data_IF_377955096674
#
_entry.id   IF_377955096674
#
_cell.length_a   1.000
_cell.length_b   1.000
_cell.length_c   1.000
_cell.angle_alpha   90.00
_cell.angle_beta   90.00
_cell.angle_gamma   90.00
#
_symmetry.space_group_name_H-M   'P 1'
#
loop_
_entity.id
_entity.type
_entity.pdbx_description
1 polymer ?
#
# COMPACT_ATOMS: atom_id res chain seq x y z
N UNK A 1 9.80 34.03 -44.52
CA UNK A 1 10.84 33.13 -45.14
C UNK A 1 11.70 32.41 -43.63
N UNK A 2 11.05 30.84 -42.91
CA UNK A 2 11.29 29.75 -42.98
C UNK A 2 12.82 30.14 -42.18
N UNK A 3 12.84 28.90 -41.25
CA UNK A 3 12.12 27.78 -40.52
C UNK A 3 12.82 27.31 -39.80
N UNK A 4 12.17 26.84 -38.45
CA UNK A 4 12.82 25.84 -37.69
C UNK A 4 13.98 25.84 -36.59
N UNK A 5 13.96 26.02 -35.31
CA UNK A 5 14.87 25.19 -34.73
C UNK A 5 13.49 24.53 -34.03
N UNK A 6 13.26 23.06 -34.44
CA UNK A 6 12.37 22.27 -33.34
C UNK A 6 13.36 21.60 -32.00
N UNK A 7 13.23 22.61 -31.07
CA UNK A 7 14.28 21.61 -30.16
C UNK A 7 13.95 20.41 -29.74
N UNK A 8 15.22 19.30 -29.81
CA UNK A 8 14.77 17.58 -29.48
C UNK A 8 13.73 17.57 -28.40
N UNK A 9 12.50 16.88 -28.69
CA UNK A 9 12.00 16.23 -27.72
C UNK A 9 12.75 15.21 -27.08
N UNK A 10 13.65 15.40 -26.38
CA UNK A 10 14.19 14.69 -25.69
C UNK A 10 13.62 14.83 -24.02
N UNK A 11 13.06 13.92 -23.60
CA UNK A 11 12.72 14.05 -21.93
C UNK A 11 13.99 14.43 -20.97
N UNK A 12 13.41 15.44 -20.53
CA UNK A 12 14.50 15.97 -19.22
C UNK A 12 14.63 15.11 -18.56
N UNK A 13 15.58 14.45 -17.87
CA UNK A 13 15.56 13.75 -16.13
C UNK A 13 15.09 14.53 -15.14
N UNK A 14 14.12 13.90 -14.60
CA UNK A 14 13.69 14.01 -13.44
C UNK A 14 14.32 14.02 -12.39
N UNK A 15 14.19 14.91 -11.58
CA UNK A 15 15.68 14.48 -10.02
C UNK A 15 14.68 13.99 -8.85
N UNK A 16 15.15 12.93 -8.69
CA UNK A 16 14.37 11.79 -7.63
C UNK A 16 15.71 11.96 -6.63
N UNK A 17 14.62 12.47 -5.41
CA UNK A 17 15.09 13.08 -4.21
C UNK A 17 14.83 11.74 -3.21
N UNK A 18 15.55 11.11 -2.56
CA UNK A 18 15.02 10.01 -1.03
C UNK A 18 13.90 11.14 -0.38
N UNK A 19 12.81 10.48 -0.13
CA UNK A 19 12.16 10.80 1.08
C UNK A 19 12.31 9.92 2.52
N UNK A 20 12.62 11.67 3.32
CA UNK A 20 13.10 11.47 5.10
C UNK A 20 12.08 11.04 5.37
N UNK A 21 10.28 10.64 5.25
CA UNK A 21 9.20 10.09 6.09
C UNK A 21 9.30 8.60 5.27
N UNK A 22 10.09 8.26 4.72
CA UNK A 22 10.09 6.83 4.60
C UNK A 22 10.81 6.15 5.85
N UNK A 23 10.54 5.22 5.92
CA UNK A 23 10.97 4.16 7.49
C UNK A 23 11.21 2.92 6.65
N UNK A 24 12.71 2.49 5.93
CA UNK A 24 12.32 1.07 5.36
C UNK A 24 12.35 -0.02 6.11
N UNK A 25 11.40 -0.84 6.45
CA UNK A 25 10.59 -1.77 7.40
C UNK A 25 10.30 -3.16 6.99
N UNK A 26 11.34 -4.11 6.15
CA UNK A 26 10.30 -5.09 5.29
C UNK A 26 9.86 -5.76 6.02
N UNK A 27 9.49 -6.31 7.34
CA UNK A 27 8.62 -6.91 7.73
C UNK A 27 7.31 -6.59 8.41
N UNK A 28 7.15 -5.11 8.55
CA UNK A 28 5.74 -4.37 8.84
C UNK A 28 5.68 -4.03 6.86
N UNK A 29 6.39 -3.95 6.00
CA UNK A 29 5.64 -3.95 4.10
C UNK A 29 4.86 -5.58 4.31
N UNK A 30 5.74 -6.55 4.47
CA UNK A 30 5.50 -7.78 4.09
C UNK A 30 3.87 -7.63 5.08
N UNK A 31 3.65 -7.65 6.30
CA UNK A 31 2.59 -7.67 7.24
C UNK A 31 1.28 -6.93 6.30
N UNK A 32 1.98 -5.82 6.00
CA UNK A 32 0.94 -4.89 5.46
C UNK A 32 0.58 -5.11 4.01
N UNK A 33 1.69 -6.67 3.20
CA UNK A 33 1.21 -6.51 2.08
C UNK A 33 0.01 -8.12 2.53
N UNK A 34 0.53 -8.89 3.44
CA UNK A 34 -0.71 -9.39 4.28
C UNK A 34 -2.09 -9.22 4.42
N UNK A 35 -2.00 -8.40 5.17
CA UNK A 35 -3.49 -7.60 5.38
C UNK A 35 -4.12 -7.09 3.95
N UNK A 36 -3.05 -6.42 3.10
CA UNK A 36 -3.90 -5.66 1.87
C UNK A 36 -4.43 -6.19 0.81
N UNK A 37 -3.76 -7.24 0.41
CA UNK A 37 -4.71 -8.25 -0.24
C UNK A 37 -4.92 -9.61 0.06
N UNK A 38 -4.80 -9.77 1.26
CA UNK A 38 -5.80 -10.73 2.43
C UNK A 38 -5.09 -12.12 2.24
N UNK A 39 -3.78 -12.26 1.96
CA UNK A 39 -2.81 -13.39 1.56
C UNK A 39 -2.79 -14.47 3.36
N UNK A 40 -2.97 -15.40 2.82
CA UNK A 40 -3.06 -16.83 3.74
C UNK A 40 -1.20 -16.94 3.80
N UNK A 41 0.07 -16.44 4.60
CA UNK A 41 0.91 -17.30 4.75
C UNK A 41 1.09 -18.85 4.40
N UNK A 42 2.00 -19.53 3.54
CA UNK A 42 1.62 -20.74 3.17
C UNK A 42 3.16 -21.69 3.88
N UNK A 43 3.91 -20.77 4.10
CA UNK A 43 5.44 -21.10 4.87
C UNK A 43 4.97 -20.62 6.46
N UNK A 44 5.77 -21.06 7.40
CA UNK A 44 5.69 -20.49 8.85
C UNK A 44 6.54 -19.27 9.08
N UNK A 45 6.35 -18.19 9.81
CA UNK A 45 6.70 -17.09 9.54
C UNK A 45 6.35 -16.20 10.50
N UNK A 46 6.65 -15.13 11.02
CA UNK A 46 5.95 -14.19 12.23
C UNK A 46 5.29 -14.10 11.96
N UNK A 47 4.03 -13.82 10.89
CA UNK A 47 2.59 -13.31 11.10
C UNK A 47 2.05 -14.35 10.34
N UNK A 48 0.78 -14.66 10.73
CA UNK A 48 -0.17 -15.17 10.33
C UNK A 48 -1.95 -14.75 9.69
N UNK A 49 -2.44 -15.23 8.74
CA UNK A 49 -4.38 -14.41 8.79
C UNK A 49 -5.15 -16.02 9.30
N UNK A 50 -5.61 -15.46 10.68
CA UNK A 50 -6.59 -16.26 10.81
C UNK A 50 -7.87 -15.63 10.58
N UNK A 51 -8.64 -16.80 10.14
CA UNK A 51 -10.56 -16.79 9.70
C UNK A 51 -10.59 -16.14 11.06
N UNK A 52 -11.27 -14.68 10.85
CA UNK A 52 -12.32 -14.56 11.84
C UNK A 52 -13.64 -15.05 11.83
N UNK A 53 -13.96 -15.80 13.10
CA UNK A 53 -14.88 -16.69 13.31
C UNK A 53 -16.24 -15.56 13.34
N UNK A 54 -17.13 -15.36 12.41
CA UNK A 54 -18.35 -14.41 13.16
C UNK A 54 -18.79 -15.05 14.13
N UNK A 55 -18.96 -14.51 15.16
CA UNK A 55 -19.75 -14.93 16.32
C UNK A 55 -21.14 -15.63 15.72
N UNK A 56 -21.64 -16.41 16.37
CA UNK A 56 -22.79 -17.07 15.35
C UNK A 56 -23.65 -16.26 16.43
N UNK A 57 -24.18 -14.78 15.20
CA UNK A 57 -25.34 -13.96 15.37
C UNK A 57 -26.42 -14.78 14.95
N UNK A 58 -27.45 -15.34 15.75
CA UNK A 58 -28.51 -15.49 15.63
C UNK A 58 -29.08 -14.71 14.61
N UNK A 59 -29.11 -15.09 13.21
CA UNK A 59 -29.74 -14.11 12.27
C UNK A 59 -30.94 -14.05 12.36
N UNK A 60 -31.63 -13.06 12.66
CA UNK A 60 -33.53 -13.04 12.73
C UNK A 60 -33.68 -13.29 11.49
N UNK A 61 -34.73 -13.95 11.03
CA UNK A 61 -35.34 -14.22 10.24
C UNK A 61 -35.40 -13.65 8.59
N UNK A 62 -35.31 -12.46 9.09
CA UNK A 62 -35.53 -11.30 8.15
C UNK A 62 -33.93 -11.52 6.80
N UNK A 63 -32.76 -12.06 7.36
CA UNK A 63 -31.79 -12.24 6.50
C UNK A 63 -31.47 -13.61 6.24
N UNK A 64 -32.66 -14.52 5.96
CA UNK A 64 -32.27 -15.87 5.22
C UNK A 64 -32.75 -15.68 3.67
N UNK A 65 -31.17 -15.95 3.32
CA UNK A 65 -31.12 -16.32 1.85
C UNK A 65 -30.24 -14.75 1.33
N UNK A 66 -29.59 -14.23 2.31
CA UNK A 66 -28.52 -13.23 1.68
C UNK A 66 -27.25 -13.87 1.78
N UNK A 67 -26.84 -14.06 0.48
CA UNK A 67 -24.99 -14.70 0.79
C UNK A 67 -24.05 -14.05 1.84
N UNK A 68 -23.68 -15.11 2.45
CA UNK A 68 -22.74 -15.17 3.71
C UNK A 68 -21.44 -14.24 3.47
N UNK A 69 -21.69 -13.19 4.33
CA UNK A 69 -20.48 -12.26 3.81
C UNK A 69 -19.15 -12.92 4.61
N UNK A 70 -18.53 -13.91 4.00
CA UNK A 70 -16.44 -14.17 4.32
C UNK A 70 -16.40 -13.53 5.40
N UNK A 71 -16.22 -13.77 6.64
CA UNK A 71 -15.39 -12.60 7.19
C UNK A 71 -14.48 -12.32 6.90
N UNK A 72 -13.75 -10.78 7.31
CA UNK A 72 -12.23 -10.88 6.69
C UNK A 72 -11.12 -10.91 7.52
N UNK A 73 -10.15 -12.06 7.40
CA UNK A 73 -9.30 -12.41 7.98
C UNK A 73 -8.47 -11.61 8.78
N UNK A 74 -8.27 -11.88 9.49
CA UNK A 74 -7.55 -11.22 11.03
C UNK A 74 -5.62 -11.10 10.64
N UNK A 75 -5.11 -10.45 10.53
CA UNK A 75 -3.51 -11.02 10.58
C UNK A 75 -3.01 -10.68 12.15
N UNK A 76 -2.64 -11.58 12.37
CA UNK A 76 -1.80 -11.30 13.72
C UNK A 76 -0.66 -11.97 13.87
N UNK A 77 0.58 -11.98 15.21
CA UNK A 77 1.86 -12.04 15.26
C UNK A 77 1.42 -13.69 16.13
N UNK A 78 3.19 -14.25 15.51
CA UNK A 78 2.76 -15.91 16.01
C UNK A 78 4.54 -16.42 16.67
N UNK A 79 4.36 -16.65 17.32
CA UNK A 79 5.63 -16.75 18.52
C UNK A 79 5.90 -18.43 18.27
N UNK A 80 7.33 -18.63 18.52
CA UNK A 80 8.34 -19.96 18.20
C UNK A 80 7.12 -20.91 18.65
N UNK A 81 6.16 -20.51 20.15
CA UNK A 81 5.36 -21.68 20.42
C UNK A 81 3.97 -22.05 19.38
N UNK A 82 4.24 -20.83 19.07
CA UNK A 82 2.58 -20.72 17.93
C UNK A 82 1.62 -19.90 18.81
N UNK A 83 1.93 -19.33 19.74
CA UNK A 83 0.75 -18.11 20.44
C UNK A 83 0.88 -16.75 19.56
N UNK A 84 -0.71 -16.78 19.54
CA UNK A 84 -0.72 -15.94 19.16
C UNK A 84 -0.87 -14.05 19.25
N UNK A 85 -0.66 -13.07 18.67
CA UNK A 85 -0.49 -11.72 19.19
C UNK A 85 -1.24 -10.86 18.35
N UNK A 86 -1.01 -9.81 18.77
CA UNK A 86 -1.75 -8.70 17.94
C UNK A 86 -0.63 -7.90 17.40
N UNK A 87 -1.07 -7.51 16.22
CA UNK A 87 -0.42 -6.84 14.88
C UNK A 87 -0.46 -5.13 15.35
N UNK A 88 0.22 -4.66 15.89
CA UNK A 88 0.00 -2.92 16.36
C UNK A 88 -0.01 -2.42 14.73
N UNK A 89 -1.40 -1.13 14.94
CA UNK A 89 -1.46 -0.44 13.79
C UNK A 89 -0.54 0.46 13.66
N UNK A 90 0.40 0.59 13.86
CA UNK A 90 1.44 1.79 13.95
C UNK A 90 1.52 2.09 12.90
N UNK A 91 0.93 3.48 12.16
CA UNK A 91 0.66 3.78 10.75
C UNK A 91 2.14 4.59 10.78
N UNK A 92 3.18 4.28 10.41
CA UNK A 92 4.20 4.83 9.26
C UNK A 92 5.04 4.63 8.19
N UNK A 93 4.50 4.53 7.64
CA UNK A 93 4.46 4.06 6.32
C UNK A 93 4.18 5.37 5.14
N UNK A 94 5.05 6.28 4.66
CA UNK A 94 4.40 6.77 3.35
C UNK A 94 5.49 5.81 2.46
N UNK A 95 4.41 4.98 1.12
CA UNK A 95 4.56 4.17 0.56
C UNK A 95 6.02 4.41 -0.34
N UNK A 96 6.02 5.93 -0.53
CA UNK A 96 7.11 6.07 -1.66
C UNK A 96 8.37 6.57 -0.79
N UNK A 97 9.86 5.48 -1.20
CA UNK A 97 10.87 5.72 -0.42
C UNK A 97 11.58 6.77 -1.75
N UNK A 98 10.87 7.28 -2.43
CA UNK A 98 11.72 8.04 -3.78
C UNK A 98 10.53 9.66 -3.75
N UNK A 99 10.75 10.60 -4.31
CA UNK A 99 10.08 11.69 -4.53
C UNK A 99 10.34 12.39 -6.21
N UNK A 100 9.79 12.65 -6.85
CA UNK A 100 10.51 13.61 -8.13
C UNK A 100 9.93 14.89 -7.97
N UNK A 101 10.93 15.71 -8.04
CA UNK A 101 11.13 17.44 -8.44
C UNK A 101 10.37 17.82 -10.09
N UNK A 102 9.25 17.94 -9.67
CA UNK A 102 8.86 18.68 -10.92
C UNK A 102 8.68 19.92 -11.11
N UNK A 103 8.42 20.48 -12.75
CA UNK A 103 8.13 21.55 -12.45
C UNK A 103 6.70 21.78 -13.67
N UNK A 104 5.67 22.84 -13.01
CA UNK A 104 4.62 22.99 -13.63
C UNK A 104 4.11 23.98 -13.96
N UNK A 105 3.62 24.78 -15.08
CA UNK A 105 3.30 25.73 -15.22
C UNK A 105 3.84 26.93 -16.25
N UNK A 106 3.86 28.13 -16.11
CA UNK A 106 4.49 29.43 -16.61
C UNK A 106 4.08 30.42 -15.91
N UNK A 107 5.02 31.05 -15.17
CA UNK A 107 6.18 30.45 -14.84
C UNK A 107 6.32 29.10 -14.31
N UNK A 108 7.33 28.29 -14.32
CA UNK A 108 7.65 27.08 -13.60
C UNK A 108 7.68 27.22 -12.41
N UNK A 109 6.62 26.26 -11.42
CA UNK A 109 6.52 26.11 -10.11
C UNK A 109 7.39 24.78 -9.54
N UNK A 110 8.25 24.63 -8.85
CA UNK A 110 8.80 23.38 -8.48
C UNK A 110 7.75 22.36 -7.48
N UNK A 111 7.53 21.46 -7.88
CA UNK A 111 6.54 20.78 -6.75
C UNK A 111 7.06 19.47 -6.42
N UNK A 112 7.13 18.76 -5.28
CA UNK A 112 7.37 17.53 -5.00
C UNK A 112 6.56 16.50 -4.85
N UNK A 113 6.60 15.48 -5.70
CA UNK A 113 5.19 14.65 -6.49
C UNK A 113 6.02 13.30 -6.00
N UNK A 114 5.07 12.20 -5.48
CA UNK A 114 4.70 10.54 -5.60
C UNK A 114 4.32 10.29 -6.99
N UNK A 115 5.81 9.34 -7.67
CA UNK A 115 5.34 8.79 -9.12
C UNK A 115 4.44 7.38 -8.51
N UNK A 116 3.42 7.57 -8.84
CA UNK A 116 2.41 5.87 -8.27
C UNK A 116 2.43 5.64 -9.71
N UNK A 117 2.56 4.39 -10.06
CA UNK A 117 2.45 4.06 -11.66
C UNK A 117 1.11 2.95 -11.25
N UNK A 118 0.77 2.72 -10.22
CA UNK A 118 -0.78 2.27 -9.97
C UNK A 118 -2.17 3.35 -10.00
N UNK A 119 -1.95 4.64 -10.53
CA UNK A 119 -2.51 5.73 -10.61
C UNK A 119 -2.64 6.17 -11.85
N UNK A 120 -3.39 7.08 -12.41
CA UNK A 120 -3.35 7.67 -13.27
C UNK A 120 -3.74 9.29 -13.73
N UNK A 121 -4.08 9.65 -12.39
CA UNK A 121 -4.15 11.05 -11.92
C UNK A 121 -2.94 11.63 -11.58
N UNK A 122 -2.87 13.10 -11.60
CA UNK A 122 -1.69 13.65 -11.56
C UNK A 122 -2.25 14.81 -10.21
#
# INVERSE_FOLDING_TARGET
MSSKDAGAAGGRRVKLVRNAAFLRNGVMAYAKALRKFNIKPTLAGPFDMIDQLAQPSVQPDSQKGKPNRVAPRKLVTKDADGKIGEVSAKDINNDSEYIAQVEVGTPAQAMDLIFDTGSADL
#
